data_IF_547198574795
#
_entry.id   IF_547198574795
#
_cell.length_a   1.000
_cell.length_b   1.000
_cell.length_c   1.000
_cell.angle_alpha   90.00
_cell.angle_beta   90.00
_cell.angle_gamma   90.00
#
_symmetry.space_group_name_H-M   'P 1'
#
loop_
_entity.id
_entity.type
_entity.pdbx_description
1 polymer ?
#
# COMPACT_ATOMS: atom_id res chain seq x y z
N UNK A 1 -5.70 6.83 5.84
CA UNK A 1 -5.10 6.86 7.08
C UNK A 1 -5.40 5.90 8.16
N UNK A 2 -6.43 6.59 8.70
CA UNK A 2 -7.09 5.81 10.28
C UNK A 2 -7.74 4.97 9.77
N UNK A 3 -8.71 5.00 8.81
CA UNK A 3 -9.40 3.46 7.94
C UNK A 3 -8.37 2.86 7.85
N UNK A 4 -6.88 2.51 6.99
CA UNK A 4 -5.95 1.32 6.94
C UNK A 4 -5.42 1.30 7.98
N UNK A 5 -5.14 1.92 9.11
CA UNK A 5 -4.29 1.21 10.19
C UNK A 5 -5.15 0.69 11.04
N UNK A 6 -6.80 1.24 11.13
CA UNK A 6 -7.86 0.37 11.67
C UNK A 6 -8.17 -1.24 11.11
N UNK A 7 -7.97 -1.19 9.81
CA UNK A 7 -8.13 -2.47 8.79
C UNK A 7 -6.73 -3.55 9.20
N UNK A 8 -5.63 -2.74 9.65
CA UNK A 8 -4.39 -4.05 9.89
C UNK A 8 -4.38 -4.14 11.49
N UNK A 9 -4.84 -3.25 11.99
CA UNK A 9 -4.90 -3.38 14.10
C UNK A 9 -6.16 -4.80 13.87
N UNK A 10 -6.85 -4.49 13.23
CA UNK A 10 -8.32 -5.66 13.52
C UNK A 10 -8.02 -7.07 12.61
N UNK A 11 -7.25 -7.01 11.32
CA UNK A 11 -6.40 -7.78 10.95
C UNK A 11 -6.01 -9.03 11.85
N UNK A 12 -4.70 -8.19 12.47
CA UNK A 12 -4.04 -8.57 13.90
C UNK A 12 -4.76 -9.14 14.95
N UNK A 13 -5.51 -8.27 15.59
CA UNK A 13 -6.55 -9.03 15.98
C UNK A 13 -7.19 -10.28 15.94
N UNK A 14 -7.83 -10.37 14.86
CA UNK A 14 -8.42 -11.22 14.11
C UNK A 14 -7.28 -12.56 13.61
N UNK A 15 -6.10 -12.45 13.19
CA UNK A 15 -5.14 -13.21 13.10
C UNK A 15 -4.50 -13.75 14.51
N UNK A 16 -4.09 -12.91 16.02
CA UNK A 16 -4.37 -13.79 16.84
C UNK A 16 -5.02 -14.61 17.65
N UNK A 17 -6.46 -13.98 17.49
CA UNK A 17 -7.90 -14.67 17.93
C UNK A 17 -8.03 -16.16 17.02
N UNK A 18 -7.51 -16.41 15.89
CA UNK A 18 -7.79 -17.53 14.51
C UNK A 18 -6.85 -18.41 15.02
N UNK A 19 -5.94 -17.66 15.33
CA UNK A 19 -4.42 -18.63 15.81
C UNK A 19 -4.26 -19.17 17.13
N UNK A 20 -5.26 -18.48 17.92
CA UNK A 20 -5.23 -18.92 19.56
C UNK A 20 -6.22 -19.88 19.52
N UNK A 21 -7.18 -20.15 18.42
CA UNK A 21 -8.35 -21.03 18.44
C UNK A 21 -7.89 -21.99 17.06
N UNK A 22 -6.90 -21.95 16.35
CA UNK A 22 -6.24 -23.02 15.28
C UNK A 22 -5.11 -23.68 16.28
N UNK A 23 -4.55 -23.24 17.33
CA UNK A 23 -3.60 -23.75 17.91
C UNK A 23 -4.13 -24.85 19.31
N UNK A 24 -5.33 -24.71 19.45
CA UNK A 24 -6.71 -25.45 20.40
C UNK A 24 -7.39 -26.20 19.57
N UNK A 25 -7.33 -26.32 18.27
CA UNK A 25 -8.08 -27.48 17.99
C UNK A 25 -7.52 -28.58 17.70
N UNK A 26 -8.04 -29.61 17.64
CA UNK A 26 -7.28 -31.39 18.19
C UNK A 26 -6.72 -31.26 16.76
N UNK A 27 -5.59 -31.96 16.70
CA UNK A 27 -4.48 -32.28 15.48
C UNK A 27 -4.95 -33.14 13.85
N UNK A 28 -6.35 -33.46 14.40
CA UNK A 28 -7.09 -34.03 13.58
C UNK A 28 -8.02 -33.29 12.62
N UNK A 29 -8.21 -32.55 13.07
CA UNK A 29 -9.33 -31.40 11.71
C UNK A 29 -8.39 -30.44 11.14
N UNK A 30 -7.22 -30.51 11.21
CA UNK A 30 -6.53 -29.57 10.13
C UNK A 30 -5.06 -29.32 10.20
N UNK A 31 -4.33 -30.71 11.20
CA UNK A 31 -3.37 -30.92 10.76
C UNK A 31 -2.19 -31.78 9.28
N UNK A 32 -2.80 -30.71 8.10
CA UNK A 32 -2.14 -31.67 6.67
C UNK A 32 -1.31 -30.64 7.00
N UNK A 33 -0.16 -31.51 7.17
CA UNK A 33 1.11 -31.11 6.12
C UNK A 33 1.61 -30.57 4.84
N UNK A 34 0.87 -29.57 4.15
CA UNK A 34 1.11 -29.00 3.04
C UNK A 34 2.68 -29.03 2.63
N UNK A 35 3.54 -30.00 2.32
CA UNK A 35 4.90 -29.55 1.52
C UNK A 35 4.86 -29.17 0.51
N UNK A 36 5.16 -27.79 0.28
CA UNK A 36 5.66 -27.45 -1.25
C UNK A 36 6.77 -28.37 -1.35
N UNK A 37 6.82 -28.53 -2.40
CA UNK A 37 8.90 -28.80 -3.04
C UNK A 37 8.91 -27.91 -3.64
N UNK A 38 9.81 -26.60 -3.43
CA UNK A 38 10.15 -25.44 -4.50
C UNK A 38 11.43 -25.98 -4.34
N UNK A 39 12.28 -26.25 -6.25
CA UNK A 39 13.93 -26.56 -6.37
C UNK A 39 13.74 -25.52 -6.77
N UNK A 40 14.72 -24.44 -6.99
CA UNK A 40 15.06 -23.29 -7.61
C UNK A 40 16.82 -23.59 -7.84
N UNK A 41 16.87 -23.93 -9.02
CA UNK A 41 18.45 -25.05 -9.05
C UNK A 41 19.75 -24.67 -9.36
N UNK A 42 19.41 -22.93 -9.43
CA UNK A 42 20.73 -21.87 -9.38
C UNK A 42 20.82 -20.71 -7.91
N UNK A 43 20.23 -20.61 -7.41
CA UNK A 43 20.40 -19.47 -6.15
C UNK A 43 19.98 -19.70 -5.11
N UNK A 44 19.04 -20.39 -4.35
CA UNK A 44 18.94 -21.01 -2.81
C UNK A 44 18.78 -22.51 -2.62
N UNK A 45 19.96 -23.00 -1.54
CA UNK A 45 20.01 -24.15 -1.20
C UNK A 45 18.54 -24.54 -0.03
N UNK A 46 18.21 -23.49 0.08
CA UNK A 46 16.99 -24.18 0.47
C UNK A 46 15.69 -24.74 0.28
N UNK A 47 15.29 -25.68 0.98
CA UNK A 47 14.48 -26.58 1.15
C UNK A 47 13.12 -26.32 1.77
N UNK A 48 12.25 -26.14 1.06
CA UNK A 48 11.20 -25.89 1.76
C UNK A 48 10.78 -26.93 2.70
N UNK A 49 10.11 -25.91 4.12
CA UNK A 49 9.47 -27.00 5.23
C UNK A 49 8.21 -26.91 4.84
N UNK A 50 7.59 -28.07 5.37
CA UNK A 50 6.14 -28.60 5.36
C UNK A 50 5.55 -27.65 6.90
N UNK A 51 4.53 -26.56 5.98
CA UNK A 51 3.71 -25.87 6.13
C UNK A 51 2.20 -26.35 6.95
N UNK A 52 2.01 -26.66 8.00
CA UNK A 52 0.57 -26.94 7.85
C UNK A 52 -0.59 -26.32 7.26
N UNK A 53 -1.66 -27.09 6.72
CA UNK A 53 -2.64 -26.67 5.95
C UNK A 53 -3.29 -25.73 6.56
N UNK A 54 -3.86 -25.27 7.76
CA UNK A 54 -4.92 -24.28 8.15
C UNK A 54 -3.77 -23.03 8.80
N UNK A 55 -2.64 -23.05 8.73
CA UNK A 55 -1.73 -22.12 9.00
C UNK A 55 -1.34 -20.99 7.62
N UNK A 56 -1.59 -21.93 5.82
CA UNK A 56 -1.70 -21.56 4.99
C UNK A 56 -2.63 -20.70 4.68
N UNK A 57 -3.86 -21.59 5.35
CA UNK A 57 -5.09 -20.64 4.72
C UNK A 57 -5.51 -19.56 5.83
N UNK A 58 -4.75 -19.35 7.24
CA UNK A 58 -5.38 -18.47 8.33
C UNK A 58 -4.46 -16.79 7.44
N UNK A 59 -3.10 -17.16 7.33
CA UNK A 59 -1.96 -16.25 6.39
C UNK A 59 -2.97 -16.13 4.81
N UNK A 60 -3.98 -16.52 4.04
CA UNK A 60 -4.32 -16.39 2.94
C UNK A 60 -5.10 -15.27 3.26
N UNK A 61 -6.27 -15.74 4.48
CA UNK A 61 -7.13 -15.00 4.72
C UNK A 61 -6.93 -13.85 5.74
N UNK A 62 -5.97 -13.39 6.44
CA UNK A 62 -5.76 -12.43 6.40
C UNK A 62 -4.73 -11.43 5.44
N UNK A 63 -4.20 -12.33 4.53
CA UNK A 63 -3.20 -11.66 3.16
C UNK A 63 -4.83 -10.59 2.64
N UNK A 64 -6.10 -11.39 2.33
CA UNK A 64 -7.08 -11.04 2.16
C UNK A 64 -7.99 -10.00 2.50
N UNK A 65 -7.65 -9.90 3.67
CA UNK A 65 -8.59 -8.97 4.20
C UNK A 65 -7.80 -7.39 4.25
N UNK A 66 -6.40 -7.72 4.14
CA UNK A 66 -5.44 -6.52 4.11
C UNK A 66 -5.52 -5.71 2.22
N UNK A 67 -5.44 -7.26 1.46
CA UNK A 67 -5.15 -6.81 0.02
C UNK A 67 -6.61 -5.91 -0.22
N UNK A 68 -7.90 -6.13 0.10
CA UNK A 68 -8.71 -5.32 -0.32
C UNK A 68 -8.75 -3.90 -0.09
N UNK A 69 -8.78 -3.48 1.16
CA UNK A 69 -8.75 -1.87 1.45
C UNK A 69 -7.22 -1.78 0.75
N UNK A 70 -6.41 -2.23 0.75
CA UNK A 70 -5.14 -1.55 -0.06
C UNK A 70 -5.59 -1.34 -1.73
N UNK A 71 -6.21 -2.41 -2.40
CA UNK A 71 -6.77 -1.79 -3.62
C UNK A 71 -7.88 -0.95 -3.33
N UNK A 72 -8.54 -0.55 -2.65
CA UNK A 72 -9.68 0.26 -2.38
C UNK A 72 -8.88 1.57 -2.27
N UNK A 73 -7.35 1.82 -1.78
CA UNK A 73 -6.24 2.96 -1.32
C UNK A 73 -5.82 3.16 -2.55
N UNK A 74 -5.33 2.52 -3.52
CA UNK A 74 -4.67 2.79 -4.78
C UNK A 74 -5.64 4.00 -5.48
N UNK A 75 -6.57 4.03 -5.56
CA UNK A 75 -7.11 5.52 -6.41
C UNK A 75 -7.08 6.71 -5.59
N UNK A 76 -6.91 6.37 -4.49
CA UNK A 76 -6.68 7.50 -3.52
C UNK A 76 -5.59 8.25 -3.45
N UNK A 77 -4.23 7.19 -3.59
CA UNK A 77 -3.15 7.43 -3.99
C UNK A 77 -2.81 8.22 -5.21
N UNK A 78 -3.46 7.70 -5.90
CA UNK A 78 -3.18 8.09 -7.78
C UNK A 78 -4.04 10.02 -7.63
N UNK A 79 -5.34 10.08 -6.92
CA UNK A 79 -5.51 11.22 -6.88
C UNK A 79 -4.87 12.42 -6.28
N UNK A 80 -4.20 11.94 -4.96
CA UNK A 80 -3.43 12.82 -4.31
C UNK A 80 -2.15 13.30 -5.00
N UNK A 81 -1.85 11.99 -5.54
CA UNK A 81 -0.49 12.37 -6.37
C UNK A 81 -0.76 13.48 -7.82
N UNK A 82 -1.99 13.20 -8.63
CA UNK A 82 -2.38 14.12 -9.57
C UNK A 82 -2.60 15.31 -9.21
N UNK A 83 -3.30 15.50 -7.47
CA UNK A 83 -3.76 17.12 -6.93
C UNK A 83 -2.15 17.81 -6.99
N UNK A 84 -1.00 16.95 -6.28
CA UNK A 84 0.22 17.09 -5.85
C UNK A 84 0.68 17.96 -7.29
N UNK A 85 1.18 17.15 -8.54
CA UNK A 85 1.07 17.58 -9.71
C UNK A 85 0.61 18.78 -10.32
N UNK A 86 -0.30 19.06 -10.13
CA UNK A 86 -1.52 20.23 -10.72
C UNK A 86 -1.06 21.30 -9.70
N UNK A 87 -1.34 21.14 -8.43
CA UNK A 87 -0.73 22.31 -7.20
C UNK A 87 0.66 22.69 -7.91
N UNK A 88 1.70 21.85 -8.21
CA UNK A 88 2.83 22.40 -8.76
C UNK A 88 2.88 23.31 -10.16
N UNK A 89 2.07 22.69 -10.60
CA UNK A 89 2.05 23.55 -12.27
C UNK A 89 1.02 24.87 -12.07
N UNK A 90 0.17 24.91 -11.11
CA UNK A 90 -0.45 25.78 -10.50
C UNK A 90 0.47 27.07 -10.16
N UNK A 91 1.48 26.36 -9.30
CA UNK A 91 2.15 27.39 -8.62
C UNK A 91 3.52 27.90 -9.42
N UNK A 92 3.86 27.41 -10.69
CA UNK A 92 4.95 27.98 -11.52
C UNK A 92 3.73 28.64 -12.50
N UNK A 93 3.01 29.01 -12.86
CA UNK A 93 2.41 29.46 -13.46
C UNK A 93 1.99 30.90 -12.81
N UNK A 94 1.52 30.79 -11.80
CA UNK A 94 1.26 31.64 -11.06
C UNK A 94 2.69 32.65 -10.85
N UNK A 95 3.70 31.81 -10.63
CA UNK A 95 5.34 32.85 -10.83
C UNK A 95 5.48 33.55 -12.05
N UNK A 96 4.93 33.01 -12.79
CA UNK A 96 5.76 33.66 -14.51
C UNK A 96 4.30 34.56 -14.94
N UNK A 97 3.32 34.20 -14.34
CA UNK A 97 2.20 35.63 -14.36
C UNK A 97 2.28 36.93 -13.34
N UNK A 98 3.19 36.93 -12.24
CA UNK A 98 3.57 37.55 -11.60
C UNK A 98 4.73 38.22 -12.19
N UNK A 99 5.54 37.37 -12.79
CA UNK A 99 7.23 38.05 -13.45
C UNK A 99 6.81 38.85 -14.94
N UNK A 100 5.47 38.52 -15.43
CA UNK A 100 4.68 39.33 -16.83
C UNK A 100 4.35 40.48 -16.06
N UNK A 101 3.59 40.08 -15.38
CA UNK A 101 3.01 41.87 -14.31
C UNK A 101 3.82 42.80 -14.00
N UNK A 102 4.70 42.21 -13.48
CA UNK A 102 6.57 43.21 -13.24
C UNK A 102 7.01 43.54 -14.52
N UNK A 103 6.95 42.96 -15.22
CA UNK A 103 7.81 43.61 -17.14
C UNK A 103 6.78 44.56 -17.07
N UNK A 104 5.58 44.15 -17.16
CA UNK A 104 4.00 45.10 -17.53
C UNK A 104 4.43 46.89 -17.28
N UNK A 105 4.43 46.49 -16.01
CA UNK A 105 4.61 47.42 -14.89
C UNK A 105 5.73 48.46 -14.99
N UNK A 106 7.00 47.90 -15.47
CA UNK A 106 8.28 48.63 -15.76
C UNK A 106 8.18 49.29 -16.94
N UNK A 107 7.41 48.89 -18.18
CA UNK A 107 7.49 49.16 -19.35
C UNK A 107 6.43 50.18 -19.46
N UNK A 108 5.23 50.33 -18.50
CA UNK A 108 4.62 51.16 -18.15
C UNK A 108 4.89 52.88 -17.61
N UNK A 109 6.43 52.71 -16.68
CA UNK A 109 6.92 53.18 -16.19
C UNK A 109 8.08 54.03 -17.02
N UNK A 110 8.73 53.64 -18.21
CA UNK A 110 9.54 54.48 -19.35
C UNK A 110 8.97 54.79 -19.87
N UNK A 111 9.31 56.51 -19.46
CA UNK A 111 8.20 57.22 -20.63
C UNK A 111 8.94 57.21 -22.31
N UNK A 112 8.82 57.48 -23.06
CA UNK A 112 9.07 56.85 -24.48
C UNK A 112 9.83 58.30 -25.05
N UNK A 113 10.84 58.51 -25.07
CA UNK A 113 11.77 59.94 -25.47
C UNK A 113 11.30 59.80 -26.85
#
# INVERSE_FOLDING_TARGET
>A
MKRFIFALLMAGLLFVLLNLIYSNLDDATFGYAVSFKFSVPTLFAYRSAPIPLGFVLLIAFCAGMVALPLLEALPSLYKTLELRSKNKKIRQLEKELSVVRKISEQDQQVPKV
#
